data_IF_542716841853
#
_entry.id   IF_542716841853
#
_cell.length_a   1.000
_cell.length_b   1.000
_cell.length_c   1.000
_cell.angle_alpha   90.00
_cell.angle_beta   90.00
_cell.angle_gamma   90.00
#
_symmetry.space_group_name_H-M   'P 1'
#
loop_
_entity.id
_entity.type
_entity.pdbx_description
1 polymer ?
#
# COMPACT_ATOMS: atom_id res chain seq x y z
N UNK A 1 21.84 -11.22 -0.03
CA UNK A 1 20.36 -11.05 0.04
C UNK A 1 19.80 -9.50 -0.24
N UNK A 2 20.27 -8.83 -1.10
CA UNK A 2 19.49 -7.20 -1.74
C UNK A 2 19.65 -7.33 -3.35
N UNK A 3 19.38 -8.33 -3.88
CA UNK A 3 19.60 -8.49 -5.54
C UNK A 3 18.18 -8.85 -6.45
N UNK A 4 17.27 -9.47 -5.70
CA UNK A 4 15.89 -9.61 -6.52
C UNK A 4 15.43 -8.30 -6.81
N UNK A 5 15.02 -7.01 -6.07
CA UNK A 5 14.63 -6.04 -6.05
C UNK A 5 15.56 -4.77 -6.93
N UNK A 6 16.69 -5.50 -6.61
CA UNK A 6 17.93 -4.36 -7.33
C UNK A 6 17.87 -4.43 -9.26
N UNK A 7 17.02 -6.12 -9.54
CA UNK A 7 16.65 -5.70 -11.12
C UNK A 7 15.63 -5.21 -11.31
N UNK A 8 14.53 -4.90 -10.66
CA UNK A 8 13.29 -3.52 -10.86
C UNK A 8 14.15 -2.38 -10.39
N UNK A 9 14.93 -2.09 -9.53
CA UNK A 9 15.09 -0.81 -9.03
C UNK A 9 16.71 -0.56 -10.02
N UNK A 10 17.15 -1.33 -10.57
CA UNK A 10 18.31 -1.20 -11.50
C UNK A 10 17.79 -0.22 -12.87
N UNK A 11 16.79 0.07 -13.23
CA UNK A 11 16.10 1.48 -13.74
C UNK A 11 16.88 2.55 -13.50
N UNK A 12 16.83 3.31 -14.37
CA UNK A 12 17.45 5.24 -13.90
C UNK A 12 16.41 5.51 -13.45
N UNK A 13 15.75 5.93 -11.79
CA UNK A 13 15.01 6.65 -11.40
C UNK A 13 15.58 8.02 -11.42
N UNK A 14 15.07 8.40 -12.45
CA UNK A 14 15.10 10.32 -12.59
C UNK A 14 13.89 10.86 -13.16
N UNK A 15 13.56 11.94 -12.41
CA UNK A 15 12.40 12.74 -12.73
C UNK A 15 12.70 13.20 -13.83
N UNK A 16 12.06 13.65 -14.83
CA UNK A 16 11.85 14.51 -15.69
C UNK A 16 10.12 14.21 -16.47
N UNK A 17 9.96 15.64 -16.73
CA UNK A 17 8.92 16.25 -17.18
C UNK A 17 7.98 15.56 -18.78
N UNK A 18 6.95 15.70 -18.09
CA UNK A 18 5.68 15.08 -19.01
C UNK A 18 6.53 15.85 -20.73
N UNK A 19 7.18 14.45 -21.89
CA UNK A 19 6.54 14.20 -23.26
C UNK A 19 5.67 13.33 -23.49
N UNK A 20 4.69 13.95 -24.41
CA UNK A 20 3.86 12.78 -24.81
C UNK A 20 3.94 12.42 -25.98
N UNK A 21 4.30 11.09 -26.22
CA UNK A 21 5.10 9.94 -27.00
C UNK A 21 4.18 8.82 -27.22
N UNK A 22 3.81 9.03 -27.71
CA UNK A 22 3.05 7.77 -28.71
C UNK A 22 2.67 6.29 -28.56
N UNK A 23 1.52 6.26 -28.02
CA UNK A 23 0.76 4.83 -27.77
C UNK A 23 1.19 3.89 -29.08
N UNK A 24 2.52 2.97 -28.06
CA UNK A 24 2.60 1.28 -28.93
C UNK A 24 2.14 0.81 -27.76
N UNK A 25 0.76 0.32 -27.27
CA UNK A 25 0.22 -0.81 -26.71
C UNK A 25 1.22 -2.36 -26.83
N UNK A 26 1.66 -2.85 -25.50
CA UNK A 26 2.11 -3.68 -25.46
C UNK A 26 1.22 -4.83 -25.36
N UNK A 27 0.80 -5.37 -26.79
CA UNK A 27 -0.02 -6.25 -27.33
C UNK A 27 -0.21 -7.43 -26.28
N UNK A 28 -0.51 -7.88 -25.68
CA UNK A 28 -0.99 -9.12 -24.95
C UNK A 28 -0.77 -10.36 -26.05
N UNK A 29 0.46 -10.74 -26.07
CA UNK A 29 1.09 -11.63 -26.85
C UNK A 29 1.43 -12.53 -26.68
N UNK A 30 1.69 -13.99 -26.99
CA UNK A 30 2.79 -15.13 -26.08
C UNK A 30 4.01 -15.05 -26.89
N UNK A 31 4.81 -15.14 -26.32
CA UNK A 31 6.23 -15.56 -26.52
C UNK A 31 7.03 -16.18 -26.84
N UNK A 32 6.01 -17.47 -26.62
CA UNK A 32 6.33 -18.92 -26.64
C UNK A 32 6.98 -19.31 -25.62
N UNK A 33 7.53 -18.49 -24.45
CA UNK A 33 7.64 -18.63 -23.14
C UNK A 33 6.64 -19.68 -22.11
N UNK A 34 6.54 -21.28 -21.83
CA UNK A 34 5.75 -21.67 -21.42
C UNK A 34 6.35 -21.56 -19.61
N UNK A 35 4.90 -21.79 -18.82
CA UNK A 35 4.95 -21.59 -17.20
C UNK A 35 3.89 -22.87 -17.13
N UNK A 36 4.69 -23.39 -16.14
CA UNK A 36 3.86 -24.59 -15.32
C UNK A 36 4.51 -24.28 -13.71
N UNK A 37 3.54 -25.33 -13.26
CA UNK A 37 3.13 -25.45 -12.14
C UNK A 37 1.72 -25.03 -11.52
N UNK A 38 1.06 -24.74 -10.25
CA UNK A 38 -0.07 -24.16 -9.60
C UNK A 38 0.31 -22.81 -9.23
N UNK A 39 -0.23 -21.98 -9.10
CA UNK A 39 0.19 -20.42 -8.25
C UNK A 39 0.26 -20.62 -6.62
N UNK A 40 1.20 -20.02 -6.43
CA UNK A 40 1.70 -20.11 -4.99
C UNK A 40 3.02 -21.39 -4.95
N UNK A 41 3.13 -22.10 -5.81
CA UNK A 41 4.27 -23.01 -6.35
C UNK A 41 5.50 -21.91 -7.07
N UNK A 42 6.83 -22.60 -6.35
CA UNK A 42 7.69 -21.65 -7.51
C UNK A 42 7.75 -22.49 -9.03
N UNK A 43 7.29 -21.62 -9.73
CA UNK A 43 6.82 -22.12 -11.36
C UNK A 43 7.94 -22.67 -11.71
N UNK A 44 7.43 -23.64 -13.38
CA UNK A 44 8.62 -24.22 -14.27
C UNK A 44 8.70 -23.23 -15.17
N UNK A 45 9.59 -23.06 -15.88
CA UNK A 45 9.23 -21.88 -16.92
C UNK A 45 10.60 -22.73 -17.93
N UNK A 46 9.49 -23.00 -19.42
CA UNK A 46 10.32 -23.19 -20.89
C UNK A 46 10.58 -22.38 -21.72
N UNK A 47 11.78 -22.12 -21.96
CA UNK A 47 11.90 -21.35 -23.23
C UNK A 47 12.09 -21.64 -24.70
N UNK A 48 11.84 -20.66 -25.49
CA UNK A 48 11.67 -21.47 -26.65
C UNK A 48 13.06 -21.32 -27.30
N UNK A 49 13.68 -22.06 -27.90
CA UNK A 49 14.90 -22.27 -29.11
C UNK A 49 14.65 -21.01 -29.80
N UNK A 50 15.54 -20.51 -29.88
CA UNK A 50 16.31 -19.18 -30.48
C UNK A 50 16.45 -17.61 -29.81
N UNK A 51 16.46 -16.72 -30.40
CA UNK A 51 16.72 -15.49 -29.86
C UNK A 51 16.15 -14.91 -28.94
N UNK A 52 15.75 -13.96 -28.06
CA UNK A 52 15.23 -13.68 -26.85
C UNK A 52 14.43 -12.95 -27.53
N UNK A 53 13.01 -12.68 -27.20
CA UNK A 53 12.13 -11.79 -27.56
C UNK A 53 12.49 -10.24 -27.87
N UNK A 54 12.27 -9.37 -28.84
CA UNK A 54 12.80 -8.37 -28.93
C UNK A 54 11.90 -7.57 -28.47
N UNK A 55 9.94 -7.62 -28.16
CA UNK A 55 9.35 -6.66 -27.84
C UNK A 55 8.81 -7.26 -26.63
N UNK A 56 8.50 -6.45 -25.76
CA UNK A 56 7.99 -6.44 -23.99
C UNK A 56 6.22 -6.80 -24.60
N UNK A 57 6.30 -8.02 -23.15
CA UNK A 57 4.77 -8.22 -23.60
C UNK A 57 4.14 -8.76 -22.06
N UNK A 58 3.27 -9.26 -22.41
CA UNK A 58 2.34 -9.84 -21.09
C UNK A 58 1.83 -11.04 -21.52
N UNK A 59 1.10 -12.27 -20.51
CA UNK A 59 0.80 -13.02 -20.69
C UNK A 59 -0.15 -13.27 -18.82
N UNK A 60 -1.35 -13.53 -18.95
CA UNK A 60 -1.88 -14.03 -17.92
C UNK A 60 -2.24 -15.84 -18.24
N UNK A 61 -1.62 -16.34 -17.22
CA UNK A 61 -1.12 -17.74 -17.41
C UNK A 61 -2.58 -18.74 -16.48
N UNK A 62 -2.91 -18.06 -15.25
CA UNK A 62 -3.14 -18.25 -14.54
C UNK A 62 -4.87 -16.68 -14.36
N UNK A 63 -5.85 -16.39 -14.46
CA UNK A 63 -6.87 -15.24 -14.09
C UNK A 63 -6.52 -15.05 -12.45
N UNK A 64 -6.74 -16.06 -11.94
CA UNK A 64 -7.18 -15.92 -10.26
C UNK A 64 -8.74 -15.72 -9.80
N UNK A 65 -9.11 -15.62 -8.80
CA UNK A 65 -10.26 -15.61 -8.80
C UNK A 65 -10.90 -14.59 -7.62
N UNK A 66 -9.89 -13.86 -6.32
CA UNK A 66 -9.72 -12.85 -5.91
C UNK A 66 -10.14 -11.75 -6.41
N UNK A 67 -9.31 -10.22 -5.46
CA UNK A 67 -9.47 -9.24 -5.75
C UNK A 67 -8.96 -8.56 -6.72
N UNK A 68 -9.35 -7.35 -7.72
CA UNK A 68 -9.06 -7.16 -9.31
C UNK A 68 -8.28 -6.19 -8.45
N UNK A 69 -6.54 -6.19 -9.55
CA UNK A 69 -6.37 -4.90 -9.35
C UNK A 69 -5.91 -3.90 -10.04
N UNK A 70 -5.87 -2.66 -9.51
CA UNK A 70 -6.25 -1.15 -10.29
C UNK A 70 -4.76 -0.29 -10.14
N UNK A 71 -4.54 0.31 -10.94
CA UNK A 71 -3.47 1.25 -10.66
C UNK A 71 -3.85 1.88 -9.68
N UNK A 72 -2.54 2.62 -8.93
CA UNK A 72 -2.14 2.78 -7.65
C UNK A 72 -2.25 2.16 -6.62
N UNK A 73 -2.83 0.56 -6.99
CA UNK A 73 -2.77 -0.16 -5.87
C UNK A 73 -1.60 -0.82 -5.69
N UNK A 74 -1.25 -1.16 -3.76
CA UNK A 74 0.16 -2.21 -4.04
C UNK A 74 -0.33 -3.43 -4.17
N UNK A 75 0.55 -4.43 -4.96
CA UNK A 75 0.39 -5.91 -5.47
C UNK A 75 1.71 -6.68 -4.20
N UNK A 76 1.25 -7.41 -3.65
CA UNK A 76 2.13 -8.30 -3.09
C UNK A 76 2.16 -9.52 -3.89
N UNK A 77 3.45 -9.93 -4.64
CA UNK A 77 3.35 -10.86 -5.57
C UNK A 77 4.44 -12.50 -4.79
N UNK A 78 4.71 -13.25 -4.59
CA UNK A 78 5.81 -14.26 -5.36
C UNK A 78 6.28 -14.28 -6.57
N UNK A 79 7.76 -14.22 -6.95
CA UNK A 79 8.21 -14.42 -8.01
C UNK A 79 9.53 -14.62 -8.09
N UNK A 80 9.73 -15.11 -9.66
CA UNK A 80 11.15 -15.42 -10.03
C UNK A 80 11.15 -15.22 -11.40
N UNK A 81 12.53 -14.44 -11.26
CA UNK A 81 13.44 -13.75 -12.84
C UNK A 81 14.36 -14.44 -12.93
N UNK A 82 13.99 -14.60 -14.43
CA UNK A 82 15.41 -15.28 -15.36
C UNK A 82 15.68 -14.45 -16.41
N UNK A 83 16.99 -14.30 -16.64
CA UNK A 83 17.62 -13.37 -18.03
C UNK A 83 17.46 -14.30 -19.04
N UNK A 84 16.51 -13.81 -19.97
CA UNK A 84 16.63 -14.77 -21.25
C UNK A 84 17.67 -14.25 -22.45
N UNK A 85 18.63 -15.15 -22.52
CA UNK A 85 19.57 -15.13 -23.30
C UNK A 85 20.04 -15.63 -24.92
N UNK A 86 18.99 -16.77 -24.92
CA UNK A 86 18.74 -17.74 -26.18
C UNK A 86 19.69 -18.51 -25.89
N UNK A 87 20.46 -18.89 -24.90
CA UNK A 87 21.49 -20.07 -24.20
C UNK A 87 21.27 -20.29 -22.88
N UNK A 88 21.72 -19.84 -21.91
CA UNK A 88 21.84 -20.38 -20.72
C UNK A 88 20.52 -19.93 -19.91
N UNK A 89 19.89 -19.04 -20.76
CA UNK A 89 18.17 -18.57 -19.42
C UNK A 89 18.54 -18.53 -18.31
N UNK A 90 19.42 -17.78 -17.20
CA UNK A 90 19.65 -17.83 -15.93
C UNK A 90 19.31 -17.46 -15.35
N UNK A 91 18.58 -18.58 -13.82
CA UNK A 91 17.72 -17.70 -12.96
C UNK A 91 18.73 -16.53 -12.14
N UNK A 92 17.85 -15.04 -12.03
CA UNK A 92 18.16 -14.51 -11.22
C UNK A 92 18.09 -14.34 -9.91
N UNK A 93 17.02 -14.72 -9.43
CA UNK A 93 16.77 -15.03 -8.21
C UNK A 93 14.68 -15.09 -8.01
N UNK A 94 14.55 -15.13 -7.13
CA UNK A 94 13.04 -15.94 -6.47
C UNK A 94 13.02 -15.76 -5.42
N UNK A 95 11.55 -15.03 -4.93
CA UNK A 95 11.23 -14.79 -3.93
C UNK A 95 10.52 -16.55 -3.14
N UNK A 96 10.18 -17.01 -3.70
CA UNK A 96 10.01 -18.70 -3.53
C UNK A 96 11.19 -19.19 -2.48
N UNK A 97 12.73 -18.99 -2.86
CA UNK A 97 13.96 -19.35 -2.02
C UNK A 97 13.87 -18.60 -1.06
N UNK A 98 13.62 -17.25 -0.69
CA UNK A 98 14.20 -16.30 0.05
C UNK A 98 12.48 -16.66 1.28
N UNK A 99 11.65 -17.05 0.63
CA UNK A 99 10.41 -17.24 1.68
C UNK A 99 9.70 -15.56 1.91
N UNK A 100 9.76 -14.75 0.94
CA UNK A 100 9.63 -13.25 1.26
C UNK A 100 9.27 -12.70 0.37
N UNK A 101 7.70 -12.65 -0.03
CA UNK A 101 7.43 -12.00 -1.01
C UNK A 101 7.52 -10.82 -1.30
N UNK A 102 7.41 -9.84 -2.47
CA UNK A 102 7.65 -8.50 -2.47
C UNK A 102 6.58 -7.69 -2.93
N UNK A 103 6.56 -6.65 -2.33
CA UNK A 103 5.51 -5.78 -2.90
C UNK A 103 5.70 -5.02 -3.83
N UNK A 104 5.03 -4.64 -4.82
CA UNK A 104 5.30 -3.90 -6.19
C UNK A 104 4.19 -2.75 -6.34
N UNK A 105 3.93 -1.55 -6.09
CA UNK A 105 3.17 -0.60 -6.48
C UNK A 105 3.41 -0.48 -8.10
N UNK A 106 1.22 -1.03 -8.57
CA UNK A 106 1.51 -0.69 -9.94
C UNK A 106 1.12 1.01 -10.22
N UNK A 107 1.96 1.55 -10.42
CA UNK A 107 1.53 2.94 -10.88
C UNK A 107 2.31 3.51 -12.14
N UNK A 108 2.66 4.61 -12.51
CA UNK A 108 3.32 5.14 -13.46
C UNK A 108 5.07 4.86 -13.53
N UNK A 109 5.91 4.48 -12.26
CA UNK A 109 7.19 4.21 -12.42
C UNK A 109 7.07 2.79 -13.00
N UNK A 110 5.86 1.99 -13.00
CA UNK A 110 6.44 0.17 -13.35
C UNK A 110 6.34 0.68 -15.15
N UNK A 111 6.66 -0.30 -15.17
CA UNK A 111 6.97 -0.71 -17.05
C UNK A 111 5.32 -0.90 -17.72
N UNK A 112 5.04 -0.17 -18.55
CA UNK A 112 3.68 -0.42 -18.89
C UNK A 112 3.05 -1.52 -18.81
N UNK A 113 3.72 -2.38 -19.91
CA UNK A 113 3.82 -3.89 -19.40
C UNK A 113 3.30 -4.69 -19.13
N UNK A 114 3.80 -4.38 -17.37
CA UNK A 114 3.37 -4.77 -16.27
C UNK A 114 2.35 -4.05 -15.58
N UNK A 115 2.58 -2.62 -15.79
CA UNK A 115 1.10 -1.97 -15.74
C UNK A 115 -0.23 -2.69 -16.08
N UNK A 116 0.00 -2.74 -17.59
CA UNK A 116 -1.29 -3.24 -18.19
C UNK A 116 -1.36 -5.04 -17.74
N UNK A 117 -0.33 -5.39 -17.17
CA UNK A 117 -0.28 -7.20 -17.55
C UNK A 117 -1.25 -7.44 -15.89
N UNK A 118 -0.71 -6.32 -15.01
CA UNK A 118 -1.20 -6.65 -13.55
C UNK A 118 -2.66 -6.28 -13.17
N UNK A 119 -2.98 -5.30 -13.91
CA UNK A 119 -4.35 -5.13 -14.15
C UNK A 119 -5.38 -5.99 -14.69
N UNK A 120 -4.94 -7.41 -15.57
CA UNK A 120 -5.14 -8.13 -16.34
C UNK A 120 -5.57 -9.58 -15.28
N UNK A 121 -5.13 -9.95 -14.12
CA UNK A 121 -4.51 -10.38 -13.04
C UNK A 121 -5.52 -10.37 -12.01
N UNK A 122 -5.88 -11.10 -11.09
CA UNK A 122 -6.60 -10.80 -9.84
C UNK A 122 -5.37 -11.81 -8.60
N UNK A 123 -6.15 -11.40 -7.23
CA UNK A 123 -5.25 -12.05 -6.83
C UNK A 123 -5.79 -13.77 -6.22
N UNK A 124 -4.44 -14.42 -6.17
CA UNK A 124 -4.53 -16.00 -6.78
C UNK A 124 -4.11 -16.32 -8.13
N UNK A 125 -4.10 -15.40 -8.89
CA UNK A 125 -3.72 -15.40 -10.40
C UNK A 125 -2.03 -15.14 -10.80
N UNK A 126 -1.90 -15.72 -11.76
CA UNK A 126 -0.32 -16.19 -12.68
C UNK A 126 -0.45 -15.31 -13.30
N UNK A 127 0.54 -14.16 -13.73
CA UNK A 127 1.33 -13.31 -14.47
C UNK A 127 2.96 -13.71 -15.03
N UNK A 128 3.18 -14.20 -16.45
CA UNK A 128 3.70 -14.14 -17.23
C UNK A 128 4.04 -12.79 -18.10
N UNK A 129 5.23 -12.22 -17.32
CA UNK A 129 5.79 -10.46 -17.85
C UNK A 129 7.48 -11.09 -19.19
N UNK A 130 7.42 -10.58 -19.89
CA UNK A 130 8.77 -10.51 -20.76
C UNK A 130 8.87 -9.00 -21.11
N UNK A 131 10.33 -8.25 -20.57
CA UNK A 131 10.51 -7.00 -20.90
C UNK A 131 11.52 -7.43 -21.39
N UNK A 132 11.99 -6.38 -22.89
CA UNK A 132 12.68 -6.48 -23.92
C UNK A 132 13.28 -5.28 -23.44
N UNK A 133 14.14 -4.56 -24.38
CA UNK A 133 14.96 -3.16 -24.78
C UNK A 133 13.91 -2.23 -24.80
N UNK A 134 12.84 -2.40 -25.54
CA UNK A 134 11.49 -1.62 -25.43
C UNK A 134 10.58 -0.66 -24.18
N UNK A 135 11.07 -1.83 -23.22
CA UNK A 135 10.04 -0.85 -21.74
C UNK A 135 11.19 -0.35 -21.85
N UNK A 136 12.51 -0.16 -21.98
CA UNK A 136 13.26 1.28 -21.09
C UNK A 136 12.57 2.48 -21.80
N UNK A 137 12.42 3.76 -21.32
CA UNK A 137 12.73 4.80 -22.16
C UNK A 137 13.06 5.28 -23.28
N UNK A 138 12.75 5.82 -24.31
CA UNK A 138 14.03 5.92 -25.49
C UNK A 138 14.92 6.64 -25.09
N UNK A 139 15.32 7.50 -24.10
CA UNK A 139 16.87 8.63 -23.31
C UNK A 139 17.24 7.19 -22.79
N UNK A 140 16.97 6.28 -22.01
CA UNK A 140 17.85 5.53 -21.48
C UNK A 140 18.10 3.93 -21.87
N UNK A 141 17.64 3.69 -23.12
CA UNK A 141 18.00 2.40 -23.85
C UNK A 141 19.23 2.87 -23.89
N UNK A 142 20.10 1.51 -23.61
CA UNK A 142 21.49 1.25 -23.59
C UNK A 142 21.67 0.56 -24.61
N UNK A 143 22.70 1.63 -25.04
CA UNK A 143 23.28 1.25 -26.59
C UNK A 143 24.75 0.52 -25.90
N UNK A 144 24.48 -1.11 -26.13
CA UNK A 144 25.62 -2.02 -25.64
C UNK A 144 26.54 -2.21 -24.30
N UNK A 145 26.58 -3.30 -23.78
CA UNK A 145 25.97 -4.32 -24.42
C UNK A 145 24.96 -4.67 -23.96
N UNK A 146 23.89 -5.28 -24.85
CA UNK A 146 22.33 -5.18 -24.72
C UNK A 146 21.99 -5.83 -23.49
N UNK A 147 21.62 -5.56 -21.97
CA UNK A 147 20.68 -6.31 -20.97
C UNK A 147 20.31 -7.57 -21.72
N UNK A 148 20.57 -8.62 -21.02
CA UNK A 148 19.51 -9.60 -21.28
C UNK A 148 18.12 -9.43 -21.59
N UNK A 149 17.23 -9.78 -22.62
CA UNK A 149 15.33 -9.72 -21.89
C UNK A 149 15.09 -10.55 -20.74
N UNK A 150 14.19 -10.35 -19.68
CA UNK A 150 13.86 -10.13 -18.94
C UNK A 150 12.60 -11.23 -18.82
N UNK A 151 12.52 -12.18 -18.31
CA UNK A 151 11.07 -12.76 -18.06
C UNK A 151 11.12 -12.73 -16.40
N UNK A 152 9.96 -12.80 -16.22
CA UNK A 152 9.23 -12.98 -15.00
C UNK A 152 7.82 -13.61 -14.86
N UNK A 153 7.93 -14.13 -13.76
CA UNK A 153 6.29 -14.70 -13.54
C UNK A 153 5.90 -14.32 -11.87
N UNK A 154 5.19 -13.88 -12.02
CA UNK A 154 4.65 -13.35 -10.36
C UNK A 154 3.45 -14.32 -10.06
N UNK A 155 2.99 -14.91 -8.81
CA UNK A 155 1.93 -14.90 -8.34
C UNK A 155 1.08 -14.10 -7.40
N UNK A 156 0.21 -13.61 -7.63
CA UNK A 156 -0.35 -12.73 -7.12
C UNK A 156 -1.01 -13.40 -5.54
N UNK A 157 -0.23 -12.55 -5.03
CA UNK A 157 -0.76 -13.49 -3.40
C UNK A 157 -1.29 -12.67 -2.47
N UNK A 158 -1.25 -11.36 -2.47
CA UNK A 158 -1.68 -10.18 -1.89
C UNK A 158 -2.07 -8.96 -2.68
N UNK A 159 -3.39 -8.17 -2.56
CA UNK A 159 -3.23 -7.20 -2.96
C UNK A 159 -3.76 -5.87 -1.93
N UNK A 160 -3.48 -4.60 -1.85
CA UNK A 160 -3.59 -3.57 -0.94
C UNK A 160 -3.60 -2.48 -1.94
N UNK A 161 -5.20 -2.08 -1.77
CA UNK A 161 -5.67 -0.32 -2.24
C UNK A 161 -4.44 0.62 -2.18
N UNK A 162 -4.23 1.76 -2.12
CA UNK A 162 -3.85 3.21 -1.11
C UNK A 162 -4.71 3.44 -0.53
N UNK A 163 -3.75 3.80 0.40
CA UNK A 163 -4.68 4.84 1.74
C UNK A 163 -5.73 5.75 1.07
N UNK A 164 -6.55 6.36 1.44
CA UNK A 164 -7.33 7.36 1.39
C UNK A 164 -6.69 8.39 1.59
N UNK A 165 -6.54 9.62 0.86
CA UNK A 165 -5.88 10.60 1.27
C UNK A 165 -6.51 11.52 2.28
N UNK A 166 -7.93 11.26 2.99
CA UNK A 166 -8.87 11.77 3.96
C UNK A 166 -9.87 10.93 3.98
N UNK A 167 -10.98 11.22 5.36
CA UNK A 167 -12.02 10.60 4.94
C UNK A 167 -13.09 11.23 4.21
N UNK A 168 -13.67 10.26 3.60
CA UNK A 168 -14.32 10.37 2.53
C UNK A 168 -16.13 10.11 2.80
N UNK A 169 -16.37 9.44 3.89
CA UNK A 169 -17.47 8.99 4.57
C UNK A 169 -18.61 10.55 4.69
N UNK A 170 -20.21 10.27 5.23
CA UNK A 170 -20.91 11.01 5.35
C UNK A 170 -20.73 11.62 6.43
N UNK A 171 -21.02 12.77 6.73
CA UNK A 171 -20.46 13.44 8.06
C UNK A 171 -22.06 12.96 9.01
N UNK A 172 -22.00 12.94 10.10
CA UNK A 172 -22.75 12.42 11.15
C UNK A 172 -22.72 13.74 12.30
N UNK A 173 -24.05 13.23 13.34
CA UNK A 173 -24.22 14.80 14.49
C UNK A 173 -23.47 14.00 15.35
N UNK A 174 -22.75 13.07 15.78
CA UNK A 174 -21.69 12.51 16.81
C UNK A 174 -20.33 13.95 17.40
N UNK A 175 -20.87 13.42 18.52
CA UNK A 175 -19.54 14.40 19.16
C UNK A 175 -18.99 14.07 20.80
N UNK A 176 -18.29 14.67 21.06
CA UNK A 176 -18.04 14.21 22.26
C UNK A 176 -17.71 15.70 23.56
N UNK A 177 -18.91 15.51 24.60
CA UNK A 177 -18.83 16.95 25.10
C UNK A 177 -17.76 17.08 25.59
N UNK A 178 -17.77 18.52 24.87
CA UNK A 178 -16.51 19.36 25.70
C UNK A 178 -15.02 19.06 24.70
N UNK A 179 -15.12 18.59 23.57
CA UNK A 179 -14.75 18.51 22.15
C UNK A 179 -15.15 19.04 21.36
N UNK A 180 -13.77 19.51 20.37
CA UNK A 180 -14.92 20.24 18.98
C UNK A 180 -14.05 19.71 18.02
N UNK A 181 -14.58 19.29 16.89
CA UNK A 181 -14.24 18.72 15.44
C UNK A 181 -14.68 19.43 14.37
N UNK A 182 -14.14 20.43 13.71
CA UNK A 182 -14.63 21.14 12.84
C UNK A 182 -13.30 20.37 11.43
N UNK A 183 -14.23 20.09 10.50
CA UNK A 183 -13.74 19.36 8.86
C UNK A 183 -13.57 20.46 8.69
N UNK A 184 -12.60 20.90 8.04
CA UNK A 184 -12.17 21.61 6.40
C UNK A 184 -12.73 21.01 5.23
N UNK A 185 -12.87 19.71 5.41
CA UNK A 185 -13.13 18.94 4.01
C UNK A 185 -11.84 18.86 3.13
N UNK A 186 -11.43 17.76 2.41
CA UNK A 186 -10.57 17.51 1.57
C UNK A 186 -9.25 16.79 2.02
N UNK A 187 -8.17 17.12 1.56
CA UNK A 187 -7.15 16.80 2.12
C UNK A 187 -6.43 17.43 3.35
N UNK A 188 -7.78 18.12 3.89
CA UNK A 188 -7.07 19.18 5.38
C UNK A 188 -6.71 18.18 6.54
N UNK A 189 -5.91 18.93 7.42
CA UNK A 189 -6.29 18.40 8.71
C UNK A 189 -7.48 19.18 9.39
N UNK A 190 -8.21 17.85 10.16
CA UNK A 190 -8.99 18.75 11.41
C UNK A 190 -8.73 19.48 12.18
N UNK A 191 -9.28 20.53 12.60
CA UNK A 191 -8.91 21.00 13.99
C UNK A 191 -9.81 20.40 15.04
N UNK A 192 -9.47 20.06 15.79
CA UNK A 192 -9.51 19.28 17.16
C UNK A 192 -9.10 20.57 18.35
N UNK A 193 -10.16 20.65 18.87
CA UNK A 193 -10.19 21.83 20.35
C UNK A 193 -10.85 20.71 21.59
N UNK A 194 -9.55 20.73 22.56
CA UNK A 194 -10.23 20.22 23.65
C UNK A 194 -9.89 20.97 25.03
N UNK A 195 -10.02 22.01 25.17
CA UNK A 195 -9.73 22.86 26.06
C UNK A 195 -11.02 23.34 26.12
N UNK A 196 -11.67 22.79 27.43
CA UNK A 196 -12.87 22.72 28.24
C UNK A 196 -13.21 23.03 29.93
N UNK A 197 -13.89 23.29 29.82
CA UNK A 197 -14.15 22.85 31.70
C UNK A 197 -14.97 21.89 31.96
N UNK A 198 -15.68 21.01 31.05
CA UNK A 198 -16.01 19.97 31.25
C UNK A 198 -14.97 18.92 31.86
N UNK A 199 -15.28 17.93 32.93
CA UNK A 199 -14.72 16.80 33.46
C UNK A 199 -14.12 15.58 32.07
N UNK A 200 -13.12 14.90 32.14
CA UNK A 200 -12.89 14.27 31.07
C UNK A 200 -13.91 12.58 31.32
N UNK A 201 -14.53 11.86 30.45
CA UNK A 201 -14.65 10.64 30.92
C UNK A 201 -13.90 9.87 31.13
N UNK A 202 -14.95 9.24 31.94
CA UNK A 202 -14.06 7.89 32.56
C UNK A 202 -13.37 6.61 31.99
N UNK A 203 -14.12 6.66 31.13
CA UNK A 203 -14.31 5.38 30.20
C UNK A 203 -14.41 5.96 28.42
N UNK A 204 -13.94 5.12 27.54
CA UNK A 204 -13.51 5.26 26.43
C UNK A 204 -14.80 5.63 25.67
N UNK A 205 -15.15 7.20 25.33
CA UNK A 205 -15.54 7.38 24.19
C UNK A 205 -15.45 7.45 23.09
N UNK A 206 -16.03 6.83 21.96
CA UNK A 206 -15.69 6.32 20.58
C UNK A 206 -17.26 7.14 19.53
N UNK A 207 -16.75 8.54 18.59
CA UNK A 207 -17.58 8.83 17.91
C UNK A 207 -17.15 9.10 17.09
N UNK A 208 -17.80 8.69 15.74
CA UNK A 208 -17.86 8.72 13.99
C UNK A 208 -18.20 10.00 14.02
N UNK A 209 -17.93 10.77 13.58
CA UNK A 209 -17.86 12.56 13.08
C UNK A 209 -18.18 12.40 11.68
N UNK A 210 -17.26 11.37 10.41
CA UNK A 210 -17.32 11.02 9.39
C UNK A 210 -17.41 9.36 9.31
N UNK A 211 -18.56 9.31 8.83
CA UNK A 211 -18.91 7.43 8.47
C UNK A 211 -18.24 7.01 6.84
N UNK A 212 -17.58 6.28 6.69
CA UNK A 212 -17.02 5.63 5.68
C UNK A 212 -17.35 4.29 5.48
N UNK A 213 -17.51 4.05 3.99
CA UNK A 213 -18.12 3.37 3.35
C UNK A 213 -17.00 1.66 3.38
N UNK A 214 -15.71 2.05 3.32
CA UNK A 214 -14.85 1.10 3.26
C UNK A 214 -15.03 -0.13 3.61
N UNK A 215 -13.81 -1.36 3.31
CA UNK A 215 -14.04 -2.41 4.80
C UNK A 215 -13.70 -1.79 6.42
N UNK A 216 -14.36 -2.83 7.16
CA UNK A 216 -14.47 -2.74 8.30
C UNK A 216 -12.96 -3.02 8.30
N UNK A 217 -12.43 -2.21 9.44
CA UNK A 217 -11.03 -2.42 10.15
C UNK A 217 -11.03 -3.85 10.91
N UNK A 218 -10.34 -4.72 10.85
CA UNK A 218 -10.31 -5.85 11.88
C UNK A 218 -8.77 -6.01 13.04
N UNK A 219 -9.02 -6.77 13.97
CA UNK A 219 -8.23 -6.58 15.18
C UNK A 219 -6.63 -6.75 14.34
N UNK A 220 -6.46 -7.72 13.64
CA UNK A 220 -5.26 -8.27 13.26
C UNK A 220 -4.10 -7.57 11.93
N UNK A 221 -5.04 -6.30 11.52
CA UNK A 221 -4.81 -5.38 10.67
C UNK A 221 -3.63 -4.55 10.56
N UNK A 222 -2.95 -3.93 9.76
CA UNK A 222 -2.08 -2.43 9.68
C UNK A 222 -3.59 -1.96 9.33
N UNK A 223 -3.26 -0.30 9.84
CA UNK A 223 -3.72 0.83 9.72
C UNK A 223 -3.39 1.56 9.17
N UNK A 224 -3.36 1.99 7.67
CA UNK A 224 -3.22 3.32 7.38
C UNK A 224 -4.14 4.82 7.90
N UNK A 225 -3.82 5.64 8.64
CA UNK A 225 -4.69 6.55 9.33
C UNK A 225 -3.83 7.94 9.16
N UNK A 226 -4.55 8.76 9.23
CA UNK A 226 -4.09 10.21 9.55
C UNK A 226 -4.75 10.67 11.31
N UNK A 227 -3.65 11.35 11.82
CA UNK A 227 -4.66 11.48 13.29
C UNK A 227 -3.97 12.46 14.24
N UNK A 228 -4.92 13.14 14.80
CA UNK A 228 -4.13 14.36 16.15
C UNK A 228 -4.86 13.86 17.29
N UNK A 229 -3.51 14.09 17.75
CA UNK A 229 -3.88 13.41 19.99
C UNK A 229 -3.39 14.88 20.58
N UNK A 230 -4.38 15.21 21.37
CA UNK A 230 -4.16 16.53 22.26
C UNK A 230 -4.80 15.74 23.25
N UNK A 231 -4.10 16.11 24.60
CA UNK A 231 -4.55 16.01 25.88
C UNK A 231 -5.75 16.84 26.72
N UNK A 232 -6.73 16.27 27.07
CA UNK A 232 -8.13 16.98 27.13
C UNK A 232 -7.85 18.09 28.29
N UNK A 233 -8.48 19.09 27.81
CA UNK A 233 -8.54 20.21 28.87
C UNK A 233 -7.31 21.51 28.42
N UNK A 234 -6.65 21.10 27.58
CA UNK A 234 -5.31 22.13 27.38
C UNK A 234 -4.62 22.45 26.02
N UNK A 235 -5.53 21.75 24.87
CA UNK A 235 -5.55 22.11 23.38
C UNK A 235 -4.36 21.71 22.90
N UNK A 236 -3.18 21.26 23.61
CA UNK A 236 -1.91 20.86 23.43
C UNK A 236 -1.86 19.68 22.78
N UNK A 237 -1.40 19.88 21.79
CA UNK A 237 -0.83 18.79 20.91
C UNK A 237 0.27 18.13 21.14
N UNK A 238 0.51 16.79 21.18
CA UNK A 238 1.80 15.86 21.65
C UNK A 238 2.00 15.13 19.92
N UNK A 239 0.84 14.86 19.53
CA UNK A 239 1.61 14.14 18.17
C UNK A 239 0.50 14.51 16.76
N UNK A 240 1.29 14.80 15.24
CA UNK A 240 0.22 14.64 14.44
C UNK A 240 0.69 13.97 13.51
N UNK A 241 0.28 12.81 12.70
CA UNK A 241 0.32 12.93 11.52
C UNK A 241 0.47 13.92 10.27
N UNK A 242 -0.72 14.62 10.46
CA UNK A 242 -0.99 15.45 9.38
C UNK A 242 0.15 16.66 9.10
N UNK A 243 0.62 16.77 10.22
CA UNK A 243 2.22 17.83 10.04
C UNK A 243 3.41 17.45 9.34
N UNK A 244 3.29 15.55 9.51
CA UNK A 244 4.28 15.11 8.92
C UNK A 244 4.08 14.67 7.24
N UNK A 245 2.74 14.63 6.70
CA UNK A 245 2.26 15.49 5.46
C UNK A 245 1.79 13.85 4.94
N UNK A 246 1.88 12.72 5.32
CA UNK A 246 1.72 11.24 5.00
C UNK A 246 0.98 10.58 6.27
N UNK A 247 0.28 9.97 5.93
CA UNK A 247 -0.36 8.53 6.71
C UNK A 247 0.10 7.87 7.56
N UNK A 248 0.27 7.89 8.91
CA UNK A 248 1.07 6.94 9.59
C UNK A 248 0.46 5.35 9.81
N UNK A 249 1.61 4.69 9.32
CA UNK A 249 0.93 2.75 8.90
C UNK A 249 1.10 2.36 10.61
N UNK A 250 -0.05 1.75 11.24
CA UNK A 250 0.69 0.94 12.38
C UNK A 250 -0.30 -0.25 12.37
N UNK A 251 0.30 -1.56 12.72
CA UNK A 251 -0.31 -2.69 13.53
C UNK A 251 -1.64 -2.17 14.55
N UNK A 252 -2.80 -2.78 14.09
CA UNK A 252 -3.61 -2.30 15.32
C UNK A 252 -3.59 -2.84 16.38
N UNK A 253 -3.30 -3.98 16.43
CA UNK A 253 -2.48 -4.73 17.77
C UNK A 253 -1.26 -4.09 18.33
N UNK A 254 -0.50 -3.03 17.80
CA UNK A 254 0.67 -2.61 18.53
C UNK A 254 0.55 -0.92 18.89
N UNK A 255 -0.58 -0.68 18.74
CA UNK A 255 -0.92 0.74 19.46
C UNK A 255 -1.75 0.43 20.88
N UNK A 256 -2.51 1.76 21.61
CA UNK A 256 -2.77 1.88 23.15
C UNK A 256 -4.41 1.17 22.87
N UNK A 257 -4.75 0.63 23.72
CA UNK A 257 -5.69 0.12 24.10
C UNK A 257 -6.71 0.47 23.46
N UNK A 258 -6.96 1.97 23.87
CA UNK A 258 -8.89 2.85 23.67
C UNK A 258 -8.26 2.78 22.05
N UNK A 259 -7.16 2.81 21.04
CA UNK A 259 -7.12 2.66 19.43
C UNK A 259 -7.46 1.07 19.18
N UNK A 260 -6.91 0.01 20.01
CA UNK A 260 -7.55 -1.61 19.71
C UNK A 260 -8.95 -1.09 19.91
N UNK A 261 -9.74 -0.63 20.91
CA UNK A 261 -11.22 -0.86 20.59
C UNK A 261 -11.88 -0.06 19.93
N UNK A 262 -11.18 1.20 20.05
CA UNK A 262 -12.26 2.41 19.38
C UNK A 262 -12.23 2.43 17.64
N UNK A 263 -11.34 1.62 17.13
CA UNK A 263 -11.28 1.72 15.60
C UNK A 263 -11.40 0.09 15.45
N UNK A 264 -11.73 -0.72 15.61
CA UNK A 264 -11.75 -2.16 15.33
C UNK A 264 -13.65 -2.02 14.82
N UNK A 265 -13.95 -2.59 13.78
CA UNK A 265 -14.86 -2.60 13.15
C UNK A 265 -15.18 -1.37 12.23
N UNK A 266 -14.44 0.00 13.02
CA UNK A 266 -14.92 1.24 12.32
C UNK A 266 -14.28 0.84 10.31
N UNK A 267 -15.23 1.56 9.53
CA UNK A 267 -14.75 1.29 8.14
C UNK A 267 -13.96 2.45 8.01
N UNK A 268 -13.31 1.57 6.58
CA UNK A 268 -12.46 3.15 5.86
C UNK A 268 -12.98 4.10 5.33
N UNK A 269 -12.11 4.78 5.46
CA UNK A 269 -13.36 6.40 4.90
C UNK A 269 -13.34 7.32 6.18
N UNK A 270 -14.02 6.56 7.52
CA UNK A 270 -14.34 7.02 8.58
C UNK A 270 -13.31 8.43 9.22
N UNK A 271 -13.81 9.56 9.60
CA UNK A 271 -13.10 10.18 11.13
C UNK A 271 -13.85 9.70 12.28
N UNK A 272 -13.08 9.28 13.10
CA UNK A 272 -13.65 9.17 14.29
C UNK A 272 -13.23 9.78 15.45
N UNK A 273 -13.46 10.37 16.31
CA UNK A 273 -13.39 11.46 17.55
C UNK A 273 -13.56 10.42 18.91
N UNK A 274 -12.34 10.25 19.66
CA UNK A 274 -11.88 9.46 20.44
C UNK A 274 -11.26 9.95 22.12
N UNK A 275 -12.20 10.11 22.94
CA UNK A 275 -11.79 10.36 24.15
C UNK A 275 -11.19 9.01 25.00
N UNK A 276 -9.76 8.97 25.55
CA UNK A 276 -9.41 7.61 25.75
C UNK A 276 -8.54 7.88 27.49
N UNK A 277 -9.08 7.42 28.47
CA UNK A 277 -9.06 7.53 30.12
C UNK A 277 -7.34 7.04 29.79
N UNK A 278 -7.00 7.07 31.46
CA UNK A 278 -5.51 6.77 31.35
C UNK A 278 -5.19 5.46 31.44
N UNK A 279 -5.92 4.21 31.38
CA UNK A 279 -6.28 3.20 31.68
C UNK A 279 -6.26 2.26 30.44
N UNK A 280 -6.52 3.18 29.31
CA UNK A 280 -6.51 3.05 27.61
C UNK A 280 -5.38 2.98 26.89
N UNK A 281 -4.68 4.42 27.36
CA UNK A 281 -3.43 5.26 27.26
C UNK A 281 -2.56 4.60 27.53
N UNK A 282 -1.73 5.68 28.55
CA UNK A 282 -0.24 5.29 28.97
C UNK A 282 -0.36 5.04 30.40
N UNK A 283 -1.84 5.01 31.24
CA UNK A 283 -1.69 5.23 32.45
C UNK A 283 -1.05 6.16 33.23
N UNK A 284 -0.03 5.61 34.51
CA UNK A 284 0.61 5.91 35.37
C UNK A 284 1.59 6.54 34.84
N UNK A 285 2.15 6.19 33.24
CA UNK A 285 3.69 6.59 32.95
C UNK A 285 3.48 7.60 32.07
N UNK A 286 4.92 8.35 32.18
CA UNK A 286 4.76 9.80 31.53
C UNK A 286 5.55 9.20 30.25
N UNK A 287 4.87 9.98 29.68
CA UNK A 287 5.51 9.67 27.51
C UNK A 287 6.09 11.27 27.34
N UNK A 288 6.55 11.12 26.25
CA UNK A 288 7.14 12.61 25.53
C UNK A 288 5.85 13.03 25.38
N UNK A 289 5.68 14.52 25.85
CA UNK A 289 4.71 15.72 25.96
C UNK A 289 3.38 15.22 26.50
N UNK A 290 3.34 13.87 27.32
CA UNK A 290 2.40 13.57 27.40
C UNK A 290 2.49 13.29 29.43
N UNK A 291 1.90 14.05 30.53
CA UNK A 291 1.63 13.65 31.37
C UNK A 291 0.95 12.31 32.10
N UNK A 292 1.97 11.62 33.17
CA UNK A 292 1.62 10.33 33.59
C UNK A 292 -0.40 11.27 34.14
N UNK A 293 -1.00 9.78 33.70
CA UNK A 293 -2.73 10.00 33.89
C UNK A 293 -3.36 10.74 33.02
N UNK A 294 -3.08 10.99 31.86
CA UNK A 294 -3.60 12.05 31.19
C UNK A 294 -4.81 11.42 30.56
N UNK A 295 -5.91 12.14 30.22
CA UNK A 295 -7.17 11.48 29.55
C UNK A 295 -6.80 12.07 27.91
N UNK A 296 -6.31 11.29 26.61
CA UNK A 296 -6.21 11.30 25.46
C UNK A 296 -7.08 11.59 24.71
N UNK A 297 -7.12 12.62 23.84
CA UNK A 297 -8.21 12.70 22.79
C UNK A 297 -7.67 12.74 21.23
N UNK A 298 -8.32 11.84 20.49
CA UNK A 298 -7.81 11.84 19.26
C UNK A 298 -8.82 11.75 17.88
N UNK A 299 -8.68 12.83 17.36
CA UNK A 299 -8.62 12.46 16.20
C UNK A 299 -8.41 11.90 14.61
N UNK A 300 -9.13 10.54 14.31
CA UNK A 300 -8.37 9.65 13.87
C UNK A 300 -9.49 9.60 12.20
N UNK A 301 -8.62 9.88 11.36
CA UNK A 301 -9.00 9.50 9.58
C UNK A 301 -8.62 8.16 9.37
N UNK A 302 -9.63 6.96 9.29
CA UNK A 302 -9.31 5.44 8.97
C UNK A 302 -9.11 5.62 7.36
N UNK A 303 -7.99 5.58 6.79
CA UNK A 303 -7.59 5.64 5.13
C UNK A 303 -7.04 4.17 4.48
N UNK A 304 -7.22 3.55 5.19
CA UNK A 304 -6.59 1.88 5.01
C UNK A 304 -6.69 1.38 5.80
N UNK A 305 -7.32 0.14 5.69
CA UNK A 305 -7.03 -1.25 6.30
C UNK A 305 -6.69 -2.50 5.90
N UNK A 306 -5.19 -2.88 6.10
CA UNK A 306 -5.20 -4.53 5.61
C UNK A 306 -4.26 -5.49 6.13
#
# INVERSE_FOLDING_TARGET
>A
MRRVLAVLAAMPLIFFAAGCGSDDAASGGSTGVKVAGDPGAKPTVTFPSGSPATKSSYEVIQPGSGTEIKTGDKVIVNLTVWDWDGKANAVQGSSYDTKAPETISVNEQLPQVLQEGFTKVKHGGRLLAVLANDSVPQGQQQTSPAEPTKVFVFDVVGTQPPALKAATGKETKESIKGVKVENPGGEKAPTLTTKTGEKPPGELVVKTVIEGTGAKVQPNQTLAVHYTGKIWGTDKQFDSSWERGEPAEFPLSGVIQGWQQGLAGVPVGSRVVMSIPPNLGYGDQEQPNIPANSTLVFVVDVLGAY
#
